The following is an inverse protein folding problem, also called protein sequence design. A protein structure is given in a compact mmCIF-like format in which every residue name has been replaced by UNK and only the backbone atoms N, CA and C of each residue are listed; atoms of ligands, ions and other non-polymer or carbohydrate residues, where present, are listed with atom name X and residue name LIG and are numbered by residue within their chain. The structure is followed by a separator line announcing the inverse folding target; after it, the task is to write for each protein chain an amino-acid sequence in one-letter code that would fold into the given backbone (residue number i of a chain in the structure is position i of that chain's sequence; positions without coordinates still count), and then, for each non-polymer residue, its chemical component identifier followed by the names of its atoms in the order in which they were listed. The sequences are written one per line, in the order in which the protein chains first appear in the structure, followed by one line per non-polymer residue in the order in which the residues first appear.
data_IF_835253899915
#
_entry.id   IF_835253899915
#
_cell.length_a   1.000
_cell.length_b   1.000
_cell.length_c   1.000
_cell.angle_alpha   90.00
_cell.angle_beta   90.00
_cell.angle_gamma   90.00
#
_symmetry.space_group_name_H-M   'P 1'
#
loop_
_entity.id
_entity.type
_entity.pdbx_description
1 polymer ?
#
# COMPACT_ATOMS: atom_id res chain seq x y z
N UNK A 1 0.16 -13.11 23.00
CA UNK A 1 -0.43 -12.54 22.39
C UNK A 1 -0.50 -10.93 22.70
N UNK A 2 -0.71 -10.79 23.88
CA UNK A 2 -1.16 -8.92 24.12
C UNK A 2 -0.21 -7.69 23.63
N UNK A 3 1.38 -8.04 24.32
CA UNK A 3 2.58 -7.19 24.16
C UNK A 3 2.83 -6.89 22.72
N UNK A 4 2.31 -7.49 22.03
CA UNK A 4 2.85 -6.83 20.51
C UNK A 4 1.75 -6.51 19.83
N UNK A 5 0.47 -6.74 19.92
CA UNK A 5 -0.56 -6.13 19.54
C UNK A 5 -0.43 -4.96 20.05
N UNK A 6 -0.16 -4.39 21.72
CA UNK A 6 0.09 -2.74 21.70
C UNK A 6 1.21 -1.95 21.58
N UNK A 7 2.47 -3.17 20.44
CA UNK A 7 2.83 -2.17 19.40
C UNK A 7 2.66 -1.67 17.96
N UNK A 8 2.27 -2.68 18.00
CA UNK A 8 1.52 -1.99 16.49
C UNK A 8 0.36 -1.14 16.44
N UNK A 9 -0.29 -1.49 17.70
CA UNK A 9 -1.37 -0.43 17.84
C UNK A 9 -1.09 0.96 17.94
N UNK A 10 0.06 0.98 19.10
CA UNK A 10 0.39 2.24 18.96
C UNK A 10 1.17 3.15 18.16
N UNK A 11 2.07 2.28 17.03
CA UNK A 11 2.26 2.86 15.97
C UNK A 11 1.44 3.33 15.15
N UNK A 12 0.39 1.97 14.56
CA UNK A 12 -0.72 2.62 13.99
C UNK A 12 -1.96 3.46 14.28
N UNK A 13 -1.70 3.85 15.75
CA UNK A 13 -2.36 4.94 16.17
C UNK A 13 -2.12 6.07 16.14
N UNK A 14 -0.36 6.29 16.20
CA UNK A 14 0.82 7.27 15.92
C UNK A 14 0.25 7.86 14.57
N UNK A 15 0.11 6.96 13.34
CA UNK A 15 0.00 7.07 12.39
C UNK A 15 -1.52 7.79 11.98
N UNK A 16 -2.42 7.15 12.41
CA UNK A 16 -3.81 7.73 12.33
C UNK A 16 -3.90 9.32 13.06
N UNK A 17 -3.46 9.50 14.09
CA UNK A 17 -3.34 10.63 14.68
C UNK A 17 -2.69 11.97 13.53
N UNK A 18 -1.78 11.49 13.36
CA UNK A 18 -1.07 11.97 12.52
C UNK A 18 -2.13 12.86 10.63
N UNK A 19 -2.39 11.37 10.48
CA UNK A 19 -3.01 11.66 9.19
C UNK A 19 -4.25 12.42 9.52
N UNK A 20 -4.90 11.73 10.89
CA UNK A 20 -6.11 13.21 11.08
C UNK A 20 -5.96 14.26 11.12
N UNK A 21 -4.48 14.58 11.64
CA UNK A 21 -3.96 15.93 11.65
C UNK A 21 -3.80 16.95 10.00
N UNK A 22 -2.52 16.51 9.40
CA UNK A 22 -1.82 16.69 8.16
C UNK A 22 -2.92 16.43 7.32
N UNK A 23 -3.51 15.55 7.21
CA UNK A 23 -4.20 14.57 5.75
C UNK A 23 -5.53 14.99 5.41
N UNK A 24 -6.22 14.53 6.55
CA UNK A 24 -7.74 14.70 6.41
C UNK A 24 -8.05 15.68 5.95
N UNK A 25 -8.08 17.14 6.62
CA UNK A 25 -8.67 18.19 6.81
C UNK A 25 -8.20 18.51 4.81
N UNK A 26 -7.54 18.05 4.18
CA UNK A 26 -7.53 18.15 3.07
C UNK A 26 -8.14 17.51 1.85
N UNK A 27 -8.67 16.18 2.61
CA UNK A 27 -9.41 15.79 1.54
C UNK A 27 -10.40 15.65 1.71
N UNK A 28 -11.15 15.81 0.12
CA UNK A 28 -12.35 15.59 0.32
C UNK A 28 -12.82 14.10 -0.31
N UNK A 29 -13.44 13.03 0.69
CA UNK A 29 -13.92 11.85 1.08
C UNK A 29 -13.05 11.12 -0.23
N UNK A 30 -12.05 10.57 -0.48
CA UNK A 30 -11.55 10.18 -1.72
C UNK A 30 -12.27 8.61 -1.51
N UNK A 31 -12.92 8.27 -3.49
CA UNK A 31 -12.75 7.39 -3.25
C UNK A 31 -12.40 6.12 -3.25
N UNK A 32 -11.17 6.55 -3.78
CA UNK A 32 -10.00 5.16 -4.38
C UNK A 32 -8.91 5.47 -3.61
N UNK A 33 -8.52 4.52 -3.24
CA UNK A 33 -6.67 4.47 -3.43
C UNK A 33 -6.14 3.43 -4.14
N UNK A 34 -4.60 4.48 -4.62
CA UNK A 34 -4.05 3.39 -5.63
C UNK A 34 -2.84 3.24 -5.15
N UNK A 35 -2.61 2.10 -4.54
CA UNK A 35 -1.32 1.77 -3.93
C UNK A 35 -0.29 0.90 -4.81
N UNK A 36 0.01 1.79 -5.54
CA UNK A 36 0.97 1.21 -6.94
C UNK A 36 2.26 0.29 -6.10
N UNK A 37 3.05 -0.36 -6.40
CA UNK A 37 4.11 -1.25 -5.84
C UNK A 37 4.43 -1.35 -4.15
N UNK A 38 2.60 -1.61 -3.47
CA UNK A 38 2.87 -1.55 -2.20
C UNK A 38 2.75 -3.09 -1.68
N UNK A 39 2.62 -4.41 -2.66
CA UNK A 39 2.67 -5.37 -2.09
C UNK A 39 0.98 -5.58 -1.43
N UNK A 40 0.75 -6.62 -0.57
CA UNK A 40 -0.65 -6.57 0.03
C UNK A 40 -0.64 -5.76 1.49
N UNK A 41 0.40 -4.71 0.89
CA UNK A 41 -0.21 -3.58 2.54
C UNK A 41 -1.32 -2.79 2.96
N UNK A 42 -2.63 -3.93 2.86
CA UNK A 42 -3.09 -3.03 3.05
C UNK A 42 -3.35 -2.10 4.48
N UNK A 43 -2.70 -2.67 5.72
CA UNK A 43 -2.56 -2.21 6.89
C UNK A 43 -2.53 -0.35 6.66
N UNK A 44 -1.25 -0.28 6.19
CA UNK A 44 -1.21 1.00 5.89
C UNK A 44 -2.37 1.94 5.20
N UNK A 45 -2.39 1.44 4.21
CA UNK A 45 -3.36 2.19 3.06
C UNK A 45 -4.90 2.17 3.97
N UNK A 46 -5.31 1.59 4.48
CA UNK A 46 -6.52 2.11 5.58
C UNK A 46 -5.93 2.43 6.59
N UNK A 47 -4.90 2.85 7.33
CA UNK A 47 -4.57 3.81 7.88
C UNK A 47 -4.20 4.72 8.16
N UNK A 48 -3.63 5.48 6.68
CA UNK A 48 -4.07 6.47 6.29
C UNK A 48 -4.77 7.38 5.79
N UNK A 49 -5.99 6.33 5.09
CA UNK A 49 -7.11 6.52 4.24
C UNK A 49 -8.48 5.99 4.78
N UNK A 50 -8.51 5.57 5.80
CA UNK A 50 -9.88 5.27 6.45
C UNK A 50 -10.95 5.23 5.91
N UNK A 51 -11.92 4.46 5.50
CA UNK A 51 -13.85 4.83 4.89
C UNK A 51 -13.57 5.13 3.49
N UNK A 52 -12.40 4.37 2.82
CA UNK A 52 -12.54 4.93 1.30
C UNK A 52 -13.41 3.81 0.72
N UNK A 53 -14.13 3.94 0.01
CA UNK A 53 -15.04 3.03 -1.45
C UNK A 53 -14.09 1.80 -1.46
N UNK A 54 -12.88 1.85 -2.06
CA UNK A 54 -12.04 1.07 -2.92
C UNK A 54 -10.75 1.24 -2.68
N UNK A 55 -9.99 0.14 -2.50
CA UNK A 55 -8.49 -0.18 -1.98
C UNK A 55 -7.94 -0.83 -3.31
N UNK A 56 -7.08 -0.09 -4.08
CA UNK A 56 -6.18 -1.20 -5.10
C UNK A 56 -4.90 -0.56 -4.80
N UNK A 57 -4.19 -2.16 -4.41
CA UNK A 57 -2.99 -2.44 -4.11
C UNK A 57 -2.20 -3.07 -5.30
N UNK A 58 -1.11 -2.84 -5.27
CA UNK A 58 0.05 -3.97 -6.62
C UNK A 58 0.90 -4.22 -5.98
N UNK A 59 0.97 -5.55 -6.67
CA UNK A 59 2.50 -6.33 -6.65
C UNK A 59 3.06 -7.18 -7.65
N UNK A 60 3.68 -8.07 -7.21
CA UNK A 60 4.26 -8.81 -8.29
C UNK A 60 4.20 -10.17 -7.60
N UNK A 61 4.33 -10.13 -6.09
CA UNK A 61 3.96 -11.57 -5.32
C UNK A 61 2.77 -12.20 -5.67
N UNK A 62 2.91 -13.77 -5.63
CA UNK A 62 1.43 -14.58 -6.08
C UNK A 62 0.61 -14.78 -5.52
N UNK A 63 -0.60 -14.52 -5.78
CA UNK A 63 -1.49 -14.51 -5.45
C UNK A 63 -2.19 -15.64 -3.95
N UNK A 64 -1.28 -16.80 -4.67
CA UNK A 64 -1.72 -18.21 -3.37
C UNK A 64 -2.73 -18.38 -3.17
N UNK A 65 -3.35 -19.28 -1.86
CA UNK A 65 -4.39 -19.93 -1.87
C UNK A 65 -4.69 -19.77 -0.56
N UNK A 66 -6.09 -20.00 0.12
CA UNK A 66 -6.56 -20.44 1.29
C UNK A 66 -6.75 -21.85 1.32
N UNK A 67 -5.58 -22.02 2.77
CA UNK A 67 -5.98 -23.45 2.95
C UNK A 67 -7.66 -23.65 3.53
N UNK A 68 -8.11 -25.25 3.27
CA UNK A 68 -9.66 -25.34 3.90
C UNK A 68 -9.66 -24.93 5.43
N UNK A 69 -9.60 -23.67 6.29
CA UNK A 69 -9.62 -23.63 7.36
C UNK A 69 -10.53 -24.17 8.34
N UNK A 70 -11.78 -24.63 7.52
CA UNK A 70 -12.76 -25.22 8.35
C UNK A 70 -13.00 -26.91 8.54
N UNK A 71 -12.12 -27.48 7.33
CA UNK A 71 -11.59 -29.30 7.60
C UNK A 71 -10.41 -29.05 8.55
N UNK A 72 -9.64 -28.02 8.89
CA UNK A 72 -8.54 -28.17 9.27
C UNK A 72 -9.00 -28.65 10.99
N UNK A 73 -7.72 -29.29 11.33
CA UNK A 73 -8.25 -29.64 12.90
C UNK A 73 -7.75 -28.60 14.14
N UNK A 74 -7.99 -28.55 15.32
CA UNK A 74 -7.51 -27.11 16.06
C UNK A 74 -6.29 -27.28 16.03
N UNK A 75 -5.28 -28.32 16.35
CA UNK A 75 -3.87 -28.03 16.34
C UNK A 75 -3.20 -27.45 14.68
N UNK A 76 -3.98 -27.64 14.29
CA UNK A 76 -3.40 -27.69 12.46
C UNK A 76 -3.53 -26.02 12.19
N UNK A 77 -4.60 -25.55 12.79
CA UNK A 77 -5.27 -24.45 12.30
C UNK A 77 -4.33 -23.14 13.34
N UNK A 78 -4.10 -23.49 14.62
CA UNK A 78 -3.07 -22.56 15.53
C UNK A 78 -2.05 -23.03 15.19
N UNK A 79 -1.01 -24.00 14.26
CA UNK A 79 0.32 -23.97 14.23
C UNK A 79 0.75 -22.70 13.47
N UNK A 80 -0.76 -22.98 12.13
CA UNK A 80 -0.80 -22.34 11.11
C UNK A 80 -0.84 -20.79 11.60
N UNK A 81 -1.78 -19.67 12.08
CA UNK A 81 -2.19 -18.56 12.78
C UNK A 81 -1.07 -18.61 13.69
N UNK A 82 -0.46 -19.08 13.93
CA UNK A 82 0.90 -18.81 14.82
C UNK A 82 2.03 -18.74 13.93
N UNK A 83 2.52 -19.46 12.97
CA UNK A 83 3.43 -19.36 11.67
C UNK A 83 2.86 -17.85 10.80
N UNK A 84 1.72 -17.49 10.54
CA UNK A 84 1.33 -16.68 9.76
C UNK A 84 1.63 -15.29 10.57
N UNK A 85 1.36 -14.94 11.78
CA UNK A 85 1.57 -13.98 13.02
C UNK A 85 3.19 -13.30 13.01
N UNK A 86 4.15 -15.06 13.21
CA UNK A 86 5.45 -14.68 13.26
C UNK A 86 5.96 -14.20 11.87
N UNK A 87 5.64 -14.78 10.30
CA UNK A 87 6.21 -14.18 9.81
C UNK A 87 5.64 -12.70 9.43
N UNK A 88 4.29 -12.18 9.53
CA UNK A 88 3.68 -11.25 9.34
C UNK A 88 4.61 -9.96 10.34
N UNK A 89 4.74 -10.63 11.63
CA UNK A 89 5.95 -9.66 12.60
C UNK A 89 7.11 -9.48 12.33
N UNK A 90 7.68 -10.47 11.52
CA UNK A 90 9.01 -10.00 10.63
C UNK A 90 8.59 -8.29 9.67
N UNK A 91 7.68 -8.75 8.85
CA UNK A 91 7.05 -7.59 7.71
C UNK A 91 7.00 -6.48 8.54
N UNK A 92 5.74 -6.44 9.53
CA UNK A 92 5.30 -5.16 9.95
C UNK A 92 6.49 -4.82 10.81
N UNK A 93 7.51 -5.26 11.57
CA UNK A 93 9.33 -4.40 11.63
C UNK A 93 9.43 -3.44 10.41
N UNK A 94 9.50 -4.27 9.30
CA UNK A 94 10.42 -3.51 8.62
C UNK A 94 9.77 -2.23 7.94
N UNK A 95 7.61 -2.79 7.83
CA UNK A 95 7.30 -1.41 7.24
C UNK A 95 7.60 -1.73 5.41
N UNK A 96 7.93 -2.73 4.99
CA UNK A 96 8.37 -2.82 3.73
C UNK A 96 8.05 -4.10 3.13
N UNK A 97 7.40 -4.87 2.04
CA UNK A 97 7.81 -5.91 1.84
C UNK A 97 8.95 -6.12 1.06
N UNK A 98 9.60 -7.40 1.28
CA UNK A 98 11.42 -6.89 0.60
C UNK A 98 10.87 -9.01 -0.26
N UNK A 99 10.67 -8.98 -1.54
CA UNK A 99 10.24 -9.88 -2.53
C UNK A 99 11.05 -11.30 -2.55
N UNK A 100 12.58 -11.17 -1.81
CA UNK A 100 13.17 -12.46 -1.54
C UNK A 100 13.17 -13.37 -0.47
N UNK A 101 13.46 -12.56 0.64
CA UNK A 101 12.95 -13.20 1.87
C UNK A 101 11.76 -13.58 1.85
N UNK A 102 10.74 -12.90 1.93
CA UNK A 102 9.34 -13.16 1.88
C UNK A 102 9.19 -14.81 0.82
N UNK A 103 10.53 -15.36 -0.47
CA UNK A 103 10.22 -16.04 -0.68
C UNK A 103 10.45 -17.51 0.22
N UNK A 104 11.57 -16.85 0.99
CA UNK A 104 12.22 -18.10 1.53
C UNK A 104 11.26 -18.24 2.94
N UNK A 105 10.93 -17.35 3.08
CA UNK A 105 10.15 -17.36 4.47
C UNK A 105 8.16 -18.32 4.18
N UNK A 106 7.94 -18.11 3.02
CA UNK A 106 7.04 -18.08 1.97
C UNK A 106 6.92 -19.95 2.06
N UNK A 107 8.02 -20.79 1.30
CA UNK A 107 8.25 -21.11 0.51
C UNK A 107 8.33 -22.39 1.94
N UNK A 108 8.48 -22.39 2.77
CA UNK A 108 9.16 -23.56 3.90
C UNK A 108 8.11 -24.20 4.57
N UNK A 109 7.06 -23.55 5.22
CA UNK A 109 6.02 -23.06 5.82
C UNK A 109 4.33 -23.27 5.90
N UNK A 110 4.06 -23.02 4.84
CA UNK A 110 2.39 -23.15 4.52
C UNK A 110 1.97 -21.48 4.69
N UNK A 111 2.17 -20.30 4.36
CA UNK A 111 1.03 -19.55 4.11
C UNK A 111 1.41 -19.74 2.39
N UNK A 112 0.45 -19.54 1.58
CA UNK A 112 0.72 -19.79 0.25
C UNK A 112 0.31 -18.24 -0.20
N UNK A 113 1.21 -17.19 -0.52
CA UNK A 113 1.27 -15.78 -1.07
C UNK A 113 -0.17 -14.64 -0.66
N UNK A 114 -0.33 -13.79 -1.40
CA UNK A 114 -0.75 -12.77 -0.59
C UNK A 114 -2.52 -12.96 0.18
N UNK A 115 -3.15 -13.87 -0.70
CA UNK A 115 -4.77 -14.04 -0.03
C UNK A 115 -4.26 -14.15 1.39
N UNK A 116 -3.56 -15.20 2.11
CA UNK A 116 -4.00 -15.22 3.69
C UNK A 116 -3.54 -13.83 3.97
N UNK A 117 -2.27 -13.16 3.34
CA UNK A 117 -1.80 -11.79 4.38
C UNK A 117 -2.83 -10.84 4.24
N UNK A 118 -3.79 -10.66 3.09
CA UNK A 118 -4.62 -9.46 3.22
C UNK A 118 -5.97 -9.81 3.99
N UNK A 119 -6.37 -11.36 4.08
CA UNK A 119 -7.02 -11.23 5.59
C UNK A 119 -6.72 -11.76 6.87
N UNK A 120 -5.21 -11.32 6.95
CA UNK A 120 -4.57 -10.51 8.29
C UNK A 120 -4.80 -9.56 8.43
N UNK A 121 -3.83 -9.17 7.82
CA UNK A 121 -4.46 -7.34 7.80
C UNK A 121 -5.70 -6.92 7.54
N UNK A 122 -6.82 -7.10 6.88
CA UNK A 122 -8.26 -6.74 6.88
C UNK A 122 -8.41 -7.12 8.91
N UNK A 123 -8.43 -8.16 9.32
CA UNK A 123 -8.46 -8.81 10.91
C UNK A 123 -7.39 -7.61 11.67
N UNK A 124 -6.54 -7.58 10.88
CA UNK A 124 -5.56 -6.46 12.29
C UNK A 124 -5.98 -5.38 12.61
N UNK A 125 -7.18 -4.94 11.34
CA UNK A 125 -7.39 -3.34 10.93
C UNK A 125 -9.08 -3.50 11.32
N UNK A 126 -9.80 -4.09 12.23
CA UNK A 126 -11.13 -4.25 12.93
C UNK A 126 -12.03 -4.44 11.40
N UNK A 127 -11.61 -5.19 10.75
CA UNK A 127 -12.40 -5.39 9.12
C UNK A 127 -12.89 -6.68 9.31
N UNK A 128 -14.15 -6.86 8.94
CA UNK A 128 -14.86 -8.42 8.84
C UNK A 128 -15.06 -8.81 7.24
N UNK A 129 -14.38 -9.18 6.59
CA UNK A 129 -13.99 -9.86 5.35
C UNK A 129 -15.57 -10.90 5.29
N UNK A 130 -16.57 -10.25 4.39
CA UNK A 130 -17.67 -10.46 4.12
C UNK A 130 -17.71 -11.47 2.72
N UNK A 131 -16.77 -11.61 1.48
CA UNK A 131 -16.97 -12.00 0.54
C UNK A 131 -15.10 -11.70 0.12
N UNK A 132 -14.68 -13.60 -0.98
CA UNK A 132 -13.27 -13.38 -1.62
C UNK A 132 -13.17 -14.28 -2.23
N UNK A 133 -13.12 -13.21 -3.67
CA UNK A 133 -12.71 -14.13 -5.16
C UNK A 133 -11.14 -13.73 -5.50
N UNK A 134 -10.87 -14.97 -6.46
CA UNK A 134 -9.92 -14.69 -7.35
C UNK A 134 -10.76 -13.75 -8.55
N UNK A 135 -9.64 -12.99 -9.40
CA UNK A 135 -10.61 -11.93 -10.37
C UNK A 135 -9.40 -11.70 -11.37
N UNK A 136 -10.04 -11.84 -12.76
CA UNK A 136 -9.39 -11.27 -13.86
C UNK A 136 -10.07 -10.31 -14.63
N UNK A 137 -9.43 -9.56 -14.93
CA UNK A 137 -9.38 -8.41 -15.90
C UNK A 137 -9.73 -8.61 -17.10
N UNK A 138 -11.31 -8.13 -17.62
CA UNK A 138 -11.33 -8.36 -18.68
C UNK A 138 -10.85 -7.53 -19.85
N UNK A 139 -11.15 -7.41 -20.80
CA UNK A 139 -10.82 -6.08 -21.76
C UNK A 139 -11.47 -4.84 -21.65
N UNK A 140 -12.17 -4.80 -21.25
CA UNK A 140 -12.32 -3.08 -20.55
C UNK A 140 -12.39 -2.95 -19.25
N UNK A 141 -11.17 -3.54 -18.92
CA UNK A 141 -10.79 -3.11 -17.09
C UNK A 141 -11.79 -3.59 -16.51
N UNK A 142 -13.07 -4.34 -16.30
CA UNK A 142 -14.07 -4.68 -15.34
C UNK A 142 -12.94 -5.68 -15.09
N UNK A 143 -13.66 -6.58 -13.74
CA UNK A 143 -13.29 -7.73 -12.67
C UNK A 143 -14.57 -8.47 -13.02
N UNK A 144 -13.56 -10.08 -13.32
CA UNK A 144 -14.38 -11.03 -13.47
C UNK A 144 -14.28 -12.29 -12.38
N UNK A 145 -15.03 -12.72 -12.02
CA UNK A 145 -14.46 -13.84 -11.32
C UNK A 145 -14.09 -14.91 -12.23
N UNK A 146 -12.98 -15.60 -11.49
CA UNK A 146 -12.17 -17.10 -12.62
C UNK A 146 -11.60 -17.81 -11.27
N UNK A 147 -10.77 -19.14 -11.73
CA UNK A 147 -10.06 -19.86 -10.96
C UNK A 147 -8.84 -18.80 -10.64
N UNK A 148 -8.17 -19.24 -9.07
CA UNK A 148 -6.72 -18.84 -8.88
C UNK A 148 -5.82 -19.07 -10.08
N UNK A 149 -5.58 -19.84 -10.97
CA UNK A 149 -4.39 -20.12 -12.15
C UNK A 149 -4.71 -19.24 -13.18
N UNK A 150 -6.02 -18.68 -13.55
CA UNK A 150 -6.53 -17.61 -14.42
C UNK A 150 -6.27 -16.16 -14.01
N UNK A 151 -6.22 -16.22 -13.03
CA UNK A 151 -6.23 -14.56 -12.03
C UNK A 151 -4.96 -13.78 -12.10
N UNK A 152 -5.87 -12.33 -12.57
CA UNK A 152 -4.68 -11.59 -12.36
C UNK A 152 -5.08 -10.68 -10.80
N UNK A 153 -5.58 -11.23 -10.29
CA UNK A 153 -5.87 -10.50 -8.59
C UNK A 153 -6.58 -11.45 -7.79
N UNK A 154 -6.79 -10.56 -6.88
CA UNK A 154 -7.99 -10.79 -5.08
C UNK A 154 -8.90 -9.51 -5.04
N UNK A 155 -10.04 -9.54 -4.88
CA UNK A 155 -11.09 -9.11 -4.27
C UNK A 155 -11.57 -9.41 -3.52
N UNK A 156 -11.94 -8.71 -2.45
CA UNK A 156 -12.04 -9.13 -0.75
C UNK A 156 -13.10 -7.80 -0.50
N UNK A 157 -14.77 -8.51 -0.60
CA UNK A 157 -15.46 -7.15 0.35
C UNK A 157 -15.02 -7.30 1.78
N UNK A 158 -15.16 -5.82 2.39
CA UNK A 158 -14.69 -5.39 3.97
C UNK A 158 -15.95 -4.83 3.78
N UNK A 159 -16.01 -5.07 5.52
CA UNK A 159 -16.96 -3.82 6.51
C UNK A 159 -15.93 -3.42 7.63
N UNK A 160 -15.77 -2.44 8.01
CA UNK A 160 -14.98 -2.40 9.43
C UNK A 160 -16.28 -2.31 10.35
N UNK A 161 -15.79 -3.07 11.62
CA UNK A 161 -16.46 -3.20 12.66
C UNK A 161 -17.09 -2.32 13.74
N UNK A 162 -16.59 -1.25 13.29
CA UNK A 162 -16.62 0.08 13.92
C UNK A 162 -16.61 1.51 12.68
N UNK A 163 -17.46 1.22 12.33
CA UNK A 163 -18.38 1.94 11.33
C UNK A 163 -18.37 3.34 11.15
N UNK A 164 -17.45 4.88 11.00
CA UNK A 164 -17.95 6.18 11.05
C UNK A 164 -18.94 6.28 10.46
N UNK A 165 -19.61 7.41 10.94
CA UNK A 165 -20.74 8.47 10.24
C UNK A 165 -20.49 8.88 8.99
N UNK A 166 -20.84 8.61 7.63
CA UNK A 166 -20.36 8.76 6.86
C UNK A 166 -19.51 8.07 5.73
N UNK A 167 -18.93 6.47 6.35
CA UNK A 167 -18.51 5.83 5.84
C UNK A 167 -18.88 5.00 5.63
N UNK A 168 -18.75 4.35 3.91
CA UNK A 168 -19.52 2.86 2.98
C UNK A 168 -19.94 1.97 4.56
N UNK A 169 -20.69 0.77 3.68
CA UNK A 169 -21.45 0.21 4.60
C UNK A 169 -20.56 -1.25 4.58
N UNK A 170 -19.70 -1.58 3.13
CA UNK A 170 -19.12 -1.87 2.57
C UNK A 170 -17.92 -1.21 1.78
N UNK A 171 -16.93 -1.83 1.92
CA UNK A 171 -15.45 -1.33 1.36
C UNK A 171 -15.26 -2.74 0.09
N UNK A 172 -14.54 -2.36 -1.38
CA UNK A 172 -13.62 -3.10 -1.84
C UNK A 172 -12.22 -3.20 -1.40
N UNK A 173 -11.55 -4.28 -1.27
CA UNK A 173 -9.69 -4.75 -1.46
C UNK A 173 -9.88 -5.21 -2.48
N UNK A 174 -9.09 -4.33 -3.40
CA UNK A 174 -8.51 -5.36 -4.22
C UNK A 174 -6.89 -5.09 -4.33
N UNK A 175 -6.05 -6.54 -4.77
CA UNK A 175 -4.71 -6.89 -5.04
C UNK A 175 -4.50 -7.21 -6.44
N UNK A 176 -4.01 -6.64 -7.29
CA UNK A 176 -3.00 -6.99 -8.21
C UNK A 176 -2.06 -7.50 -8.66
N UNK A 177 -1.81 -8.57 -9.02
CA UNK A 177 0.24 -9.40 -9.40
C UNK A 177 0.19 -8.62 -11.12
N UNK A 178 0.56 -7.43 -10.56
CA UNK A 178 0.92 -6.82 -12.32
C UNK A 178 2.11 -6.27 -12.51
N UNK A 179 2.93 -5.94 -13.43
CA UNK A 179 4.13 -5.60 -14.47
C UNK A 179 3.67 -3.94 -14.35
N UNK A 180 4.45 -2.77 -13.52
CA UNK A 180 4.11 -1.82 -13.83
C UNK A 180 4.83 -1.28 -14.40
N UNK A 181 6.01 -1.84 -15.25
CA UNK A 181 6.77 -1.02 -16.49
C UNK A 181 6.18 -0.83 -17.34
N UNK A 182 6.66 0.07 -18.17
CA UNK A 182 6.08 1.09 -19.66
C UNK A 182 5.39 -0.24 -20.42
N UNK A 183 6.06 -1.81 -20.04
CA UNK A 183 5.84 -2.75 -21.47
C UNK A 183 4.21 -3.67 -20.59
N UNK A 184 4.29 -3.36 -19.35
CA UNK A 184 3.15 -4.15 -18.88
C UNK A 184 1.79 -3.24 -18.51
N UNK A 185 2.24 -1.91 -17.85
CA UNK A 185 1.67 -0.33 -18.00
C UNK A 185 1.65 0.56 -19.10
N UNK A 186 0.89 0.18 -19.77
CA UNK A 186 0.57 0.69 -21.09
C UNK A 186 -0.65 1.37 -21.47
N UNK A 187 -0.51 2.39 -22.72
CA UNK A 187 -2.27 2.37 -23.14
C UNK A 187 -2.87 1.17 -23.34
N UNK A 188 -4.26 1.39 -23.06
CA UNK A 188 -5.18 -0.07 -23.38
C UNK A 188 -4.76 -0.64 -22.39
N UNK A 189 -3.85 -1.45 -21.77
CA UNK A 189 -3.72 -2.50 -21.31
C UNK A 189 -5.25 -2.45 -19.82
N UNK A 190 -5.28 -3.84 -19.84
CA UNK A 190 -6.09 -4.16 -19.16
C UNK A 190 -6.28 -3.49 -17.68
N UNK A 191 -5.67 -3.42 -17.29
CA UNK A 191 -5.18 -2.81 -15.39
C UNK A 191 -5.23 -1.50 -15.49
N UNK A 192 -4.89 -0.49 -16.74
CA UNK A 192 -4.90 0.80 -16.78
C UNK A 192 -5.98 0.97 -16.78
N UNK A 193 -6.96 0.47 -17.81
CA UNK A 193 -8.52 1.05 -18.18
C UNK A 193 -9.35 0.50 -16.55
N UNK A 194 -8.94 -0.26 -15.99
CA UNK A 194 -9.33 -0.60 -14.41
C UNK A 194 -9.14 0.31 -13.96
N UNK A 195 -8.41 1.32 -13.91
CA UNK A 195 -7.70 2.45 -12.84
C UNK A 195 -8.09 3.59 -13.27
N UNK A 196 -8.26 3.99 -14.81
CA UNK A 196 -9.08 4.86 -15.41
C UNK A 196 -10.23 5.40 -15.16
N UNK A 197 -10.91 4.34 -14.73
CA UNK A 197 -12.53 4.29 -14.05
C UNK A 197 -12.39 4.40 -13.22
N UNK A 198 -11.81 4.77 -12.38
CA UNK A 198 -11.51 5.30 -10.79
C UNK A 198 -10.78 6.85 -10.60
N UNK A 199 -10.93 8.23 -11.64
CA UNK A 199 -10.65 9.10 -11.24
C UNK A 199 -10.74 9.58 -9.83
N UNK A 200 -9.90 11.17 -9.74
CA UNK A 200 -9.48 11.54 -8.44
C UNK A 200 -9.92 11.12 -7.34
N UNK A 201 -8.88 9.68 -7.55
CA UNK A 201 -8.49 9.07 -6.18
C UNK A 201 -7.01 9.42 -5.71
N UNK A 202 -6.99 8.97 -4.14
CA UNK A 202 -5.16 8.80 -3.87
C UNK A 202 -4.63 8.25 -4.46
N UNK A 203 -3.39 8.57 -4.74
CA UNK A 203 -2.15 7.57 -4.75
C UNK A 203 -1.18 7.94 -3.76
N UNK A 204 -1.09 6.45 -3.25
CA UNK A 204 0.17 6.10 -2.27
C UNK A 204 1.25 5.20 -2.63
N UNK A 205 2.23 5.99 -2.03
CA UNK A 205 3.39 5.40 -2.47
C UNK A 205 4.49 5.32 -1.36
N UNK A 206 5.19 3.81 -1.10
CA UNK A 206 5.65 3.47 -0.05
C UNK A 206 6.79 2.36 -0.08
N UNK A 207 7.93 2.54 -0.27
CA UNK A 207 9.08 1.85 -0.08
C UNK A 207 8.78 1.39 -1.72
N UNK A 208 8.62 2.21 -2.87
CA UNK A 208 8.31 1.68 -4.02
C UNK A 208 9.22 1.09 -4.91
N UNK A 209 10.33 1.39 -4.34
CA UNK A 209 12.22 0.18 -4.99
C UNK A 209 12.83 2.02 -5.89
N UNK A 210 12.56 2.96 -5.72
CA UNK A 210 13.03 4.36 -6.77
C UNK A 210 12.66 3.99 -8.21
N UNK A 211 11.47 3.17 -8.36
CA UNK A 211 11.55 2.82 -10.20
C UNK A 211 10.44 3.60 -10.75
N UNK A 212 10.12 4.72 -10.00
CA UNK A 212 9.70 6.04 -10.92
C UNK A 212 10.47 7.05 -11.16
N UNK A 213 12.11 6.72 -10.52
CA UNK A 213 12.71 7.83 -10.86
C UNK A 213 13.64 7.46 -12.25
N UNK A 214 13.13 5.78 -12.78
CA UNK A 214 13.67 5.73 -13.62
C UNK A 214 12.89 5.71 -15.30
N UNK A 215 13.48 5.61 -16.40
CA UNK A 215 12.07 5.90 -17.76
C UNK A 215 11.22 4.75 -17.99
N UNK A 216 11.71 3.55 -17.60
CA UNK A 216 11.03 2.05 -17.79
C UNK A 216 9.78 2.54 -16.85
N UNK A 217 9.29 3.09 -15.96
CA UNK A 217 8.76 3.49 -15.30
C UNK A 217 7.52 4.79 -15.39
N UNK A 218 8.05 5.24 -16.40
CA UNK A 218 7.00 6.47 -16.91
C UNK A 218 5.71 6.58 -17.12
N UNK A 219 5.21 5.37 -17.44
CA UNK A 219 3.64 5.22 -17.67
C UNK A 219 2.89 5.66 -16.02
N UNK A 220 3.38 4.38 -15.26
CA UNK A 220 2.67 4.97 -14.05
C UNK A 220 3.05 5.97 -13.47
N UNK A 221 4.28 6.51 -13.39
CA UNK A 221 4.33 7.97 -13.04
C UNK A 221 3.54 8.85 -13.33
N UNK A 222 3.55 9.07 -14.71
CA UNK A 222 2.35 9.86 -15.54
C UNK A 222 1.10 9.62 -15.24
N UNK A 223 0.68 8.32 -15.05
CA UNK A 223 -0.23 8.25 -14.77
C UNK A 223 -1.55 8.92 -12.88
N UNK A 224 -0.20 8.69 -12.23
CA UNK A 224 -0.30 8.94 -10.86
C UNK A 224 -0.47 10.70 -10.86
N UNK A 225 0.79 11.74 -11.45
CA UNK A 225 0.29 12.78 -11.22
C UNK A 225 -1.16 13.67 -12.08
N UNK A 226 -1.67 12.71 -13.46
CA UNK A 226 -2.40 12.95 -14.25
C UNK A 226 -3.92 12.77 -13.62
N UNK A 227 -4.19 11.73 -13.14
CA UNK A 227 -5.49 10.80 -12.48
C UNK A 227 -5.46 11.66 -10.92
N UNK A 228 -4.70 11.15 -10.20
CA UNK A 228 -4.69 11.74 -8.54
C UNK A 228 -4.97 12.92 -8.20
N UNK A 229 -5.52 13.24 -7.59
CA UNK A 229 -5.93 14.67 -6.84
C UNK A 229 -5.12 14.79 -5.28
N UNK A 230 -4.96 13.18 -5.50
CA UNK A 230 -3.96 13.39 -4.19
C UNK A 230 -2.90 12.60 -4.03
N UNK A 231 -1.79 12.94 -3.58
CA UNK A 231 -0.52 11.76 -3.11
C UNK A 231 0.49 12.06 -2.00
N UNK A 232 0.28 10.60 -1.72
CA UNK A 232 1.10 10.37 -0.37
C UNK A 232 2.54 9.42 -0.52
N UNK A 233 3.27 10.22 -0.30
CA UNK A 233 5.05 9.43 -0.54
C UNK A 233 6.06 9.74 -0.09
N UNK A 234 6.66 8.28 0.35
CA UNK A 234 7.96 8.49 0.86
C UNK A 234 9.07 9.08 -0.50
N UNK A 235 10.23 9.16 -0.34
CA UNK A 235 11.31 9.50 -1.18
C UNK A 235 11.77 8.63 -2.73
N UNK A 236 11.26 7.48 -2.41
CA UNK A 236 11.65 6.27 -2.99
C UNK A 236 10.07 6.17 -4.20
N UNK A 237 9.05 7.28 -4.24
CA UNK A 237 7.95 7.38 -5.22
C UNK A 237 8.64 7.97 -6.38
N UNK A 238 7.51 9.01 -6.64
CA UNK A 238 8.02 10.31 -7.53
C UNK A 238 8.87 10.82 -7.24
N UNK A 239 9.90 11.04 -8.09
CA UNK A 239 11.46 12.39 -8.10
C UNK A 239 10.54 13.67 -7.28
N UNK A 240 10.87 14.16 -6.69
CA UNK A 240 10.22 15.22 -5.60
C UNK A 240 10.59 16.56 -6.49
N UNK A 241 11.28 16.77 -7.07
CA UNK A 241 11.00 18.04 -8.09
C UNK A 241 10.16 17.67 -8.97
N UNK A 242 10.32 16.88 -9.94
CA UNK A 242 9.24 16.95 -10.81
C UNK A 242 7.94 16.67 -9.76
N UNK A 243 7.72 15.71 -8.50
CA UNK A 243 6.40 15.93 -7.85
C UNK A 243 5.92 17.31 -7.42
N UNK A 244 6.80 18.28 -7.38
CA UNK A 244 6.16 19.97 -7.34
C UNK A 244 5.94 20.70 -8.31
N UNK A 245 6.53 20.12 -9.84
CA UNK A 245 5.81 20.73 -10.62
C UNK A 245 4.37 20.51 -10.72
N UNK A 246 3.41 19.58 -10.07
CA UNK A 246 2.21 18.66 -10.83
C UNK A 246 1.12 19.38 -9.20
N UNK A 247 1.89 19.25 -8.34
CA UNK A 247 1.16 18.95 -7.13
C UNK A 247 1.67 20.45 -5.83
N UNK A 248 0.90 21.10 -5.30
CA UNK A 248 1.62 21.69 -4.29
C UNK A 248 1.71 20.78 -2.91
N UNK A 249 2.96 20.86 -2.35
CA UNK A 249 3.30 19.81 -1.97
C UNK A 249 3.66 20.14 -0.16
N UNK A 250 3.49 19.67 1.00
CA UNK A 250 3.57 19.83 1.90
C UNK A 250 4.90 18.42 2.34
N UNK A 251 5.70 18.42 2.71
CA UNK A 251 7.04 18.25 3.07
C UNK A 251 7.19 18.23 5.28
N UNK A 252 7.38 16.38 5.19
CA UNK A 252 7.16 16.64 6.61
C UNK A 252 8.88 15.18 6.82
N UNK A 253 8.92 15.24 8.16
CA UNK A 253 10.26 14.74 8.70
C UNK A 253 11.97 15.09 8.41
N UNK A 254 12.36 13.87 8.36
CA UNK A 254 13.87 14.08 7.85
C UNK A 254 14.35 13.86 6.39
N UNK A 255 15.22 14.32 5.54
CA UNK A 255 15.65 13.89 4.73
C UNK A 255 17.49 13.54 4.98
N UNK A 256 17.74 12.72 5.08
CA UNK A 256 18.93 11.81 4.61
C UNK A 256 19.88 11.27 3.81
N UNK A 257 18.92 11.47 2.71
CA UNK A 257 19.24 10.35 1.33
C UNK A 257 18.55 8.94 2.00
N UNK A 258 19.18 8.23 0.36
CA UNK A 258 18.55 6.88 0.36
C UNK A 258 19.30 5.82 1.06
N UNK A 259 18.76 4.90 1.44
CA UNK A 259 19.61 3.59 1.64
C UNK A 259 20.48 3.07 1.22
N UNK A 260 21.71 2.77 1.21
CA UNK A 260 22.94 2.57 0.47
C UNK A 260 22.37 1.73 -0.46
N UNK A 261 21.27 0.91 -0.76
CA UNK A 261 21.40 0.04 -2.18
C UNK A 261 20.33 0.69 -3.13
N UNK A 262 20.07 2.23 -2.32
CA UNK A 262 19.29 3.04 -3.67
C UNK A 262 20.16 4.48 -3.39
N UNK A 263 21.40 4.44 -3.21
CA UNK A 263 22.30 5.87 -2.58
C UNK A 263 22.17 6.76 -4.32
N UNK A 264 22.53 6.36 -5.25
CA UNK A 264 22.28 6.50 -6.33
C UNK A 264 21.17 7.35 -6.75
N UNK A 265 19.77 6.97 -6.42
CA UNK A 265 18.96 7.88 -6.11
C UNK A 265 18.41 9.19 -4.87
N UNK A 266 19.98 9.45 -4.61
CA UNK A 266 19.96 10.89 -3.67
C UNK A 266 19.47 12.26 -4.51
N UNK A 267 18.57 13.10 -3.43
CA UNK A 267 17.70 14.22 -4.47
C UNK A 267 17.76 15.26 -3.72
N UNK A 268 19.23 16.22 -4.49
CA UNK A 268 19.62 17.96 -3.88
C UNK A 268 18.13 18.25 -4.06
N UNK A 269 17.29 18.30 -4.48
CA UNK A 269 16.09 19.06 -4.27
C UNK A 269 15.34 18.49 -3.32
N UNK A 270 15.59 17.47 -2.30
CA UNK A 270 14.56 17.41 -0.93
C UNK A 270 15.94 17.94 -0.27
N UNK A 271 16.85 18.09 -0.31
CA UNK A 271 17.94 18.53 0.91
C UNK A 271 17.77 20.11 0.72
N UNK A 272 17.86 20.70 -0.31
CA UNK A 272 17.32 21.88 -0.33
C UNK A 272 16.09 22.75 0.67
N UNK A 273 15.20 21.48 0.64
CA UNK A 273 13.84 21.73 1.00
C UNK A 273 14.03 21.40 2.45
N UNK A 274 14.81 20.87 3.28
CA UNK A 274 14.59 20.00 4.65
C UNK A 274 15.55 20.96 5.50
N UNK A 275 16.39 21.35 4.63
CA UNK A 275 17.90 22.63 5.39
C UNK A 275 16.84 23.85 5.31
N UNK A 276 15.59 24.26 4.31
CA UNK A 276 15.19 25.12 5.02
C UNK A 276 14.53 25.64 5.91
N UNK A 277 13.94 24.56 6.68
CA UNK A 277 13.44 24.39 7.57
C UNK A 277 11.79 24.60 7.28
N UNK A 278 11.29 23.90 6.03
CA UNK A 278 9.85 24.44 5.77
C UNK A 278 9.22 22.81 6.21
N UNK A 279 10.06 21.81 5.97
CA UNK A 279 9.43 20.39 7.02
C UNK A 279 8.97 20.08 8.36
N UNK A 280 7.73 19.83 7.97
CA UNK A 280 6.44 19.64 9.67
C UNK A 280 7.25 18.46 9.81
N UNK A 281 6.70 18.22 11.14
CA UNK A 281 7.23 16.89 11.87
C UNK A 281 6.25 15.24 11.40
N UNK A 282 7.36 14.54 11.41
CA UNK A 282 6.89 13.04 11.22
C UNK A 282 7.05 11.82 12.96
N UNK A 283 6.40 11.83 12.95
CA UNK A 283 6.77 11.25 14.23
C UNK A 283 6.84 9.84 14.38
N UNK A 284 6.72 8.91 13.16
CA UNK A 284 7.05 7.70 12.97
C UNK A 284 7.90 7.34 11.75
N UNK A 285 8.63 6.30 11.90
CA UNK A 285 9.55 5.99 10.73
C UNK A 285 8.56 5.14 9.71
N UNK A 286 8.99 5.50 8.55
CA UNK A 286 7.94 4.61 6.53
C UNK A 286 8.76 4.53 6.19
N UNK A 287 8.83 3.86 4.73
CA UNK A 287 9.46 3.32 3.58
C UNK A 287 10.50 2.48 3.79
N UNK A 288 11.87 2.69 3.61
CA UNK A 288 13.42 2.12 3.56
C UNK A 288 13.86 2.83 4.74
N UNK A 289 13.15 4.01 5.66
CA UNK A 289 13.99 4.66 6.78
C UNK A 289 12.53 4.58 8.05
N UNK A 290 12.92 3.20 8.79
CA UNK A 290 12.19 2.96 9.97
C UNK A 290 12.38 3.57 11.47
N UNK A 291 13.45 4.64 11.29
CA UNK A 291 13.55 5.43 12.19
C UNK A 291 12.91 6.55 12.35
N UNK A 292 12.40 7.26 13.54
CA UNK A 292 11.31 8.72 12.77
C UNK A 292 12.29 9.80 12.59
N UNK A 293 13.47 9.74 13.57
CA UNK A 293 14.81 10.97 12.81
C UNK A 293 14.90 10.75 11.24
N UNK A 294 14.52 9.47 10.71
CA UNK A 294 15.51 9.35 9.17
C UNK A 294 14.07 9.80 8.23
N UNK A 295 13.34 9.34 8.92
CA UNK A 295 12.00 9.25 7.82
C UNK A 295 11.34 10.72 6.85
N UNK A 296 10.73 10.69 5.77
CA UNK A 296 9.72 11.20 5.27
C UNK A 296 8.72 10.93 4.95
N UNK A 297 7.38 11.93 4.52
CA UNK A 297 6.37 11.83 3.92
C UNK A 297 6.08 13.10 2.76
N UNK A 298 5.57 13.10 1.66
CA UNK A 298 5.42 14.18 1.17
C UNK A 298 4.06 14.19 0.83
N UNK A 299 2.73 14.68 1.16
CA UNK A 299 1.11 15.03 0.70
C UNK A 299 1.65 16.01 -0.52
N UNK A 300 1.06 15.35 -1.23
CA UNK A 300 0.49 16.97 -2.63
C UNK A 300 -0.58 16.59 -2.68
N UNK A 301 -1.60 18.15 -2.98
CA UNK A 301 -2.99 18.34 -3.84
C UNK A 301 -2.20 18.89 -5.01
N UNK A 302 -3.07 18.42 -5.85
CA UNK A 302 -2.88 18.34 -7.53
C UNK A 302 -3.11 20.43 -7.39
N UNK A 303 -1.94 20.85 -8.39
CA UNK A 303 -2.52 21.96 -9.08
C UNK A 303 -3.68 22.35 -9.56
#
# INVERSE_FOLDING_TARGET
MALNRDWQDKRLNQIRGWARKEIHPHLTRPKVVKYPFGGPDFVHAVTFFPGVDEYVLVGLEPLGSLPDFLGMQELELDAYLNHLTHTLRSISRRSFFITTEMREDFGKQGVDGVYPVLLYFAALTDHTVLDGRYVKLNGSGGTVECSKDEADGIWLQLRADERMAGFPETQNLYYFKTDLSNSGFKPGSPFLKFLEQRPDGVGYLKAASFLMHTDSFSNVRNFLVGNCKFVLQDASGIPAEFFSTYFNVTYYGNYVGPIDMFSEYDQPFLHRIYQSGAAGALPFGTGYRMKDSDAIQMFGIRK
#
